data_IF_476068367869
#
_entry.id   IF_476068367869
#
_cell.length_a   1.000
_cell.length_b   1.000
_cell.length_c   1.000
_cell.angle_alpha   90.00
_cell.angle_beta   90.00
_cell.angle_gamma   90.00
#
_symmetry.space_group_name_H-M   'P 1'
#
loop_
_entity.id
_entity.type
_entity.pdbx_description
1 polymer ?
#
# COMPACT_ATOMS: atom_id res chain seq x y z
N UNK A 1 0.05 -1.22 -5.72
CA UNK A 1 1.01 -1.22 -7.07
C UNK A 1 0.66 0.16 -7.65
N UNK A 2 -0.04 1.13 -7.33
CA UNK A 2 0.51 2.69 -7.59
C UNK A 2 1.90 3.03 -7.01
N UNK A 3 2.36 3.75 -7.99
CA UNK A 3 3.31 4.84 -7.86
C UNK A 3 3.84 5.35 -6.66
N UNK A 4 2.71 5.52 -5.95
CA UNK A 4 2.14 6.24 -4.78
C UNK A 4 0.95 5.92 -4.16
N UNK A 5 1.05 6.04 -2.83
CA UNK A 5 -0.25 5.57 -1.82
C UNK A 5 -1.29 6.89 -1.61
N UNK A 6 -2.16 6.52 -2.39
CA UNK A 6 -3.64 8.02 -2.09
C UNK A 6 -3.14 8.84 -0.73
N UNK A 7 -2.80 8.01 0.33
CA UNK A 7 -2.83 8.84 1.79
C UNK A 7 -1.73 9.33 1.28
N UNK A 8 -0.76 9.45 1.08
CA UNK A 8 0.70 10.39 0.54
C UNK A 8 -0.23 11.50 -0.19
N UNK A 9 -1.26 11.46 -1.12
CA UNK A 9 -1.42 12.44 -1.49
C UNK A 9 -2.87 13.17 -0.92
N UNK A 10 -3.33 12.62 -0.67
CA UNK A 10 -4.23 13.00 0.59
C UNK A 10 -3.86 13.83 2.02
N UNK A 11 -2.33 13.76 2.13
CA UNK A 11 -1.54 14.28 3.02
C UNK A 11 -0.95 15.45 2.46
N UNK A 12 -0.27 15.43 1.42
CA UNK A 12 0.09 16.44 0.59
C UNK A 12 -1.27 17.91 0.76
N UNK A 13 -2.63 17.13 0.17
CA UNK A 13 -3.86 18.05 0.39
C UNK A 13 -4.11 19.01 1.55
N UNK A 14 -4.09 17.76 2.33
CA UNK A 14 -3.77 18.64 3.76
C UNK A 14 -2.33 19.68 4.09
N UNK A 15 -1.61 19.99 3.52
CA UNK A 15 -0.48 20.53 3.82
C UNK A 15 -0.53 21.54 2.56
N UNK A 16 -1.47 21.15 2.21
CA UNK A 16 -1.50 22.56 0.89
C UNK A 16 -0.13 22.72 -0.14
N UNK A 17 0.53 21.25 -0.41
CA UNK A 17 1.49 20.80 -0.96
C UNK A 17 1.48 20.36 -2.07
N UNK A 18 2.14 20.66 -3.47
CA UNK A 18 1.95 20.17 -4.58
C UNK A 18 2.31 18.79 -4.54
N UNK A 19 2.09 17.92 -5.96
CA UNK A 19 2.59 16.45 -5.77
C UNK A 19 3.94 16.39 -6.40
N UNK A 20 4.56 15.69 -6.43
CA UNK A 20 5.30 15.25 -7.51
C UNK A 20 4.83 14.69 -9.35
N UNK A 21 5.39 15.01 -10.24
CA UNK A 21 4.63 14.59 -11.29
C UNK A 21 4.99 12.99 -11.79
N UNK A 22 4.05 12.84 -12.33
CA UNK A 22 4.00 11.13 -12.57
C UNK A 22 3.37 10.02 -11.65
N UNK A 23 2.97 10.92 -10.55
CA UNK A 23 1.83 9.94 -9.23
C UNK A 23 0.67 9.58 -9.87
N UNK A 24 -0.18 10.82 -10.59
CA UNK A 24 -1.27 11.19 -11.04
C UNK A 24 -1.81 11.48 -12.27
N UNK A 25 -3.00 11.30 -12.53
CA UNK A 25 -4.04 11.73 -13.65
C UNK A 25 -4.93 12.54 -13.46
N UNK A 26 -5.44 13.69 -13.51
CA UNK A 26 -6.53 14.72 -13.37
C UNK A 26 -7.83 13.64 -13.89
N UNK A 27 -8.95 13.89 -13.78
CA UNK A 27 -10.28 13.62 -14.56
C UNK A 27 -10.39 13.54 -16.18
N UNK A 28 -9.68 14.16 -16.75
CA UNK A 28 -9.46 14.22 -18.15
C UNK A 28 -8.03 13.22 -18.63
N UNK A 29 -7.40 12.80 -17.87
CA UNK A 29 -6.83 11.91 -17.76
C UNK A 29 -5.03 12.47 -18.37
N UNK A 30 -5.33 14.01 -17.67
CA UNK A 30 -3.89 14.29 -17.89
C UNK A 30 -2.97 14.77 -16.76
N UNK A 31 -1.98 14.55 -16.59
CA UNK A 31 -0.70 14.27 -15.65
C UNK A 31 -1.02 15.40 -15.04
N UNK A 32 -1.06 15.52 -13.32
CA UNK A 32 -1.50 16.68 -12.65
C UNK A 32 -0.11 16.57 -11.49
N UNK A 33 0.10 17.99 -10.98
CA UNK A 33 0.56 17.91 -9.72
C UNK A 33 -0.32 18.54 -8.86
N UNK A 34 -1.42 18.61 -8.88
CA UNK A 34 -2.67 19.05 -8.13
C UNK A 34 -3.08 18.04 -7.09
N UNK A 35 -2.66 17.99 -6.22
CA UNK A 35 -3.75 16.88 -5.11
C UNK A 35 -5.40 16.72 -5.41
N UNK A 36 -5.64 17.76 -5.46
CA UNK A 36 -6.81 17.93 -5.20
C UNK A 36 -7.92 17.54 -6.57
N UNK A 37 -7.11 18.04 -8.22
CA UNK A 37 -7.13 17.08 -9.60
C UNK A 37 -6.93 15.65 -9.89
N UNK A 38 -5.63 15.28 -8.59
CA UNK A 38 -5.34 14.13 -7.94
C UNK A 38 -6.44 12.72 -7.75
N UNK A 39 -6.95 13.77 -6.69
CA UNK A 39 -7.85 12.35 -5.70
C UNK A 39 -8.75 12.80 -6.85
N UNK A 40 -9.73 13.48 -7.81
CA UNK A 40 -10.64 13.71 -8.57
C UNK A 40 -9.93 12.44 -9.74
N UNK A 41 -9.28 12.38 -10.05
CA UNK A 41 -9.16 11.46 -11.30
C UNK A 41 -8.20 10.15 -10.82
N UNK A 42 -7.09 9.86 -11.46
CA UNK A 42 -6.46 8.74 -11.29
C UNK A 42 -5.33 8.54 -10.77
N UNK A 43 -4.79 7.42 -9.83
CA UNK A 43 -3.22 6.96 -9.82
C UNK A 43 -2.79 6.51 -10.49
N UNK A 44 -0.80 6.63 -10.77
CA UNK A 44 -0.42 6.18 -11.85
C UNK A 44 0.31 4.77 -11.21
N UNK A 45 0.06 3.63 -12.42
CA UNK A 45 0.51 2.30 -11.53
C UNK A 45 2.22 2.16 -12.24
N UNK A 46 3.07 1.89 -10.99
CA UNK A 46 3.94 1.59 -11.01
C UNK A 46 5.01 0.64 -11.99
N UNK A 47 5.64 1.66 -12.31
CA UNK A 47 6.66 0.69 -13.64
C UNK A 47 5.33 0.82 -14.76
N UNK A 48 4.18 1.58 -15.21
CA UNK A 48 3.41 1.14 -16.03
C UNK A 48 2.61 0.19 -16.90
N UNK A 49 2.72 -0.30 -17.80
CA UNK A 49 1.72 -1.62 -18.27
C UNK A 49 2.29 -2.83 -17.10
N UNK A 50 3.49 -2.87 -16.40
CA UNK A 50 3.74 -4.29 -15.11
C UNK A 50 2.80 -3.71 -14.11
N UNK A 51 3.10 -2.81 -14.15
CA UNK A 51 2.56 -2.41 -12.59
C UNK A 51 0.81 -2.27 -12.81
N UNK A 52 0.35 -1.96 -13.61
CA UNK A 52 -0.43 -2.28 -14.17
C UNK A 52 -1.42 -3.86 -14.42
N UNK A 53 -0.62 -4.55 -14.75
CA UNK A 53 -0.97 -5.99 -14.83
C UNK A 53 -1.37 -6.72 -13.04
N UNK A 54 0.34 -5.98 -12.49
CA UNK A 54 0.31 -6.57 -11.06
C UNK A 54 -0.95 -6.26 -10.49
N UNK A 55 -1.77 -4.62 -10.70
CA UNK A 55 -3.00 -3.99 -9.79
C UNK A 55 -4.07 -5.13 -10.54
N UNK A 56 -4.17 -5.40 -11.26
CA UNK A 56 -5.45 -6.60 -12.45
C UNK A 56 -5.02 -7.55 -12.06
N UNK A 57 -3.71 -8.43 -11.70
CA UNK A 57 -3.68 -9.47 -11.02
C UNK A 57 -4.25 -10.08 -9.53
N UNK A 58 -4.18 -8.60 -8.78
CA UNK A 58 -4.21 -8.27 -7.43
C UNK A 58 -6.01 -8.11 -7.52
N UNK A 59 -6.83 -7.41 -8.03
CA UNK A 59 -8.17 -7.22 -8.20
C UNK A 59 -8.67 -9.07 -8.60
N UNK A 60 -8.18 -9.52 -9.76
CA UNK A 60 -8.92 -10.74 -10.28
C UNK A 60 -8.67 -11.98 -8.62
N UNK A 61 -7.30 -12.07 -7.91
CA UNK A 61 -7.51 -12.97 -6.46
C UNK A 61 -7.84 -12.16 -5.74
N UNK A 62 -8.41 -11.15 -5.49
CA UNK A 62 -8.83 -10.87 -4.16
C UNK A 62 -10.75 -10.09 -4.56
N UNK A 63 -10.93 -10.22 -5.87
CA UNK A 63 -12.59 -10.14 -6.13
C UNK A 63 -12.64 -11.16 -6.67
N UNK A 64 -12.06 -11.49 -7.88
CA UNK A 64 -12.75 -12.81 -9.46
C UNK A 64 -13.02 -13.91 -7.91
N UNK A 65 -11.85 -14.27 -7.31
CA UNK A 65 -11.82 -15.39 -6.70
C UNK A 65 -12.55 -15.74 -4.64
N UNK A 66 -12.73 -14.68 -4.43
CA UNK A 66 -13.41 -14.57 -2.84
C UNK A 66 -14.36 -13.92 -2.58
N UNK A 67 -14.82 -13.40 -3.64
CA UNK A 67 -16.41 -12.20 -4.41
C UNK A 67 -16.43 -11.06 -3.21
N UNK A 68 -15.33 -10.45 -2.91
CA UNK A 68 -15.23 -9.12 -2.40
C UNK A 68 -15.81 -8.16 -3.54
N UNK A 69 -15.90 -6.79 -3.35
CA UNK A 69 -15.94 -5.70 -3.78
C UNK A 69 -15.32 -5.23 -4.96
N UNK A 70 -15.49 -5.22 -6.14
CA UNK A 70 -14.76 -4.24 -7.25
C UNK A 70 -14.16 -3.34 -6.64
N UNK A 71 -12.64 -2.57 -6.92
CA UNK A 71 -12.44 -1.59 -7.16
C UNK A 71 -13.10 -0.13 -7.50
N UNK A 72 -14.19 -0.30 -7.99
CA UNK A 72 -14.71 0.40 -8.47
C UNK A 72 -16.10 0.88 -7.98
N UNK A 73 -16.21 -0.32 -7.16
CA UNK A 73 -17.62 -0.39 -6.07
C UNK A 73 -17.42 -0.35 -4.59
N UNK A 74 -16.02 0.10 -4.46
CA UNK A 74 -15.63 0.43 -2.74
C UNK A 74 -15.88 1.81 -2.62
N UNK A 75 -17.11 1.29 -1.33
CA UNK A 75 -16.76 2.97 -0.77
C UNK A 75 -15.75 3.56 0.19
N UNK A 76 -16.04 4.77 -0.04
CA UNK A 76 -14.46 5.40 0.39
C UNK A 76 -14.26 4.86 2.00
N UNK A 77 -12.84 4.42 2.06
CA UNK A 77 -12.22 3.61 3.45
C UNK A 77 -12.33 4.05 4.84
N UNK A 78 -12.94 5.92 4.56
CA UNK A 78 -12.59 6.63 5.62
C UNK A 78 -13.96 7.16 5.91
N UNK A 79 -15.24 6.24 5.50
CA UNK A 79 -15.78 7.06 5.64
C UNK A 79 -16.58 6.58 7.48
N UNK A 80 -16.72 7.33 8.08
CA UNK A 80 -17.05 7.16 9.66
C UNK A 80 -17.88 6.30 10.16
N UNK A 81 -18.97 6.09 9.05
CA UNK A 81 -20.27 5.23 9.46
C UNK A 81 -20.83 4.62 8.29
N UNK A 82 -21.30 3.82 8.11
CA UNK A 82 -21.85 2.74 7.43
C UNK A 82 -21.83 1.25 6.90
N UNK A 83 -21.61 0.58 6.21
CA UNK A 83 -21.51 -0.70 6.44
C UNK A 83 -19.92 -1.05 5.85
N UNK A 84 -19.75 -2.63 6.91
CA UNK A 84 -18.62 -3.09 6.69
C UNK A 84 -18.00 -3.09 4.76
N UNK A 85 -16.97 -2.72 4.52
CA UNK A 85 -16.30 -2.59 3.18
C UNK A 85 -16.48 -3.57 2.23
N UNK A 86 -16.59 -4.83 2.55
CA UNK A 86 -16.87 -5.88 1.76
C UNK A 86 -15.54 -6.24 0.99
N UNK A 87 -14.36 -5.55 1.38
CA UNK A 87 -12.98 -6.11 0.80
C UNK A 87 -12.64 -7.48 0.63
N UNK A 88 -11.78 -7.90 -0.26
CA UNK A 88 -11.34 -8.85 -0.67
C UNK A 88 -9.77 -9.25 -0.33
N UNK A 89 -9.21 -10.45 0.81
CA UNK A 89 -7.99 -10.64 0.82
C UNK A 89 -7.88 -12.29 0.08
N UNK A 90 -6.54 -12.19 -0.43
CA UNK A 90 -6.32 -13.72 -0.77
C UNK A 90 -4.88 -13.79 -0.29
N UNK A 91 -4.91 -14.49 0.13
CA UNK A 91 -3.56 -15.39 0.75
C UNK A 91 -3.25 -17.17 0.25
N UNK A 92 -1.99 -17.12 -0.06
CA UNK A 92 -0.70 -18.07 -0.96
C UNK A 92 -0.18 -18.37 0.17
N UNK A 93 -0.44 -19.50 0.80
CA UNK A 93 0.18 -20.37 1.70
C UNK A 93 1.71 -21.55 1.04
N UNK A 94 2.87 -21.23 0.87
CA UNK A 94 3.34 -22.39 0.25
C UNK A 94 4.87 -22.81 1.64
N UNK A 95 4.57 -24.46 1.90
CA UNK A 95 5.56 -24.46 2.55
C UNK A 95 7.13 -24.85 2.12
N UNK A 96 7.66 -24.15 2.60
CA UNK A 96 9.33 -24.28 2.38
C UNK A 96 10.28 -25.17 1.87
N UNK A 97 9.46 -26.42 3.12
CA UNK A 97 9.96 -27.92 3.32
C UNK A 97 10.08 -28.83 2.30
N UNK A 98 9.10 -27.86 1.58
CA UNK A 98 9.14 -28.82 0.33
C UNK A 98 10.26 -28.78 -1.05
N UNK A 99 10.84 -28.22 0.00
CA UNK A 99 12.90 -28.21 -0.91
C UNK A 99 13.61 -28.39 0.41
N UNK A 100 14.80 -29.20 0.69
CA UNK A 100 15.14 -29.27 1.40
C UNK A 100 16.74 -28.03 1.23
N UNK A 101 16.75 -27.51 0.50
CA UNK A 101 17.86 -26.32 -0.08
C UNK A 101 16.75 -25.18 -0.07
N UNK A 102 15.55 -24.64 0.56
CA UNK A 102 15.24 -23.48 0.61
C UNK A 102 15.71 -22.60 1.60
N UNK A 103 15.82 -22.95 2.34
CA UNK A 103 16.85 -21.87 3.25
C UNK A 103 18.65 -21.77 3.01
N UNK A 104 19.02 -22.21 2.74
CA UNK A 104 20.57 -22.71 1.95
C UNK A 104 20.39 -21.05 0.65
N UNK A 105 19.75 -21.62 -0.02
CA UNK A 105 19.12 -20.58 -1.19
C UNK A 105 19.00 -19.51 -0.77
N UNK A 106 17.87 -19.13 -0.08
CA UNK A 106 17.23 -17.98 0.91
C UNK A 106 18.87 -17.15 0.83
N UNK A 107 19.51 -17.84 1.83
CA UNK A 107 20.87 -17.17 2.12
C UNK A 107 21.75 -16.69 1.56
N UNK A 108 21.71 -17.50 0.31
CA UNK A 108 22.90 -17.21 -1.33
C UNK A 108 22.55 -16.08 -1.54
N UNK A 109 21.33 -15.92 -1.99
CA UNK A 109 20.47 -14.51 -2.37
C UNK A 109 20.96 -13.31 -1.56
N UNK A 110 20.81 -13.69 -0.04
CA UNK A 110 21.28 -12.34 0.84
C UNK A 110 22.02 -11.72 0.90
N UNK A 111 23.42 -12.90 0.60
CA UNK A 111 24.81 -13.12 0.84
C UNK A 111 25.15 -11.96 -0.47
N UNK A 112 24.20 -12.40 -1.32
CA UNK A 112 24.84 -11.73 -2.69
C UNK A 112 24.44 -10.04 -3.04
N UNK A 113 23.36 -10.08 -2.64
CA UNK A 113 22.57 -8.52 -2.04
C UNK A 113 23.57 -8.05 -1.36
N UNK A 114 23.89 -8.20 -0.42
CA UNK A 114 24.85 -7.25 0.61
C UNK A 114 25.92 -7.08 0.23
N UNK A 115 26.49 -8.03 -1.25
CA UNK A 115 27.36 -7.48 -1.70
C UNK A 115 27.44 -5.88 -2.39
N UNK A 116 26.09 -5.31 -2.72
CA UNK A 116 26.02 -4.34 -3.00
C UNK A 116 26.08 -3.07 -2.23
N UNK A 117 26.45 -2.24 -2.13
CA UNK A 117 26.67 -1.20 -1.12
C UNK A 117 25.61 -0.27 -1.24
N UNK A 118 24.82 0.10 0.05
CA UNK A 118 23.65 0.08 0.19
C UNK A 118 22.44 -0.71 0.38
N UNK A 119 22.19 -1.91 -0.49
CA UNK A 119 21.28 -3.04 -1.13
C UNK A 119 21.34 -3.72 0.24
N UNK A 120 19.52 -3.75 0.25
CA UNK A 120 19.54 -4.52 1.41
C UNK A 120 17.89 -5.44 0.87
N UNK A 121 17.95 -6.57 1.57
CA UNK A 121 16.64 -7.16 1.74
C UNK A 121 15.59 -6.64 1.98
N UNK A 122 13.95 -6.92 1.90
CA UNK A 122 12.68 -6.41 1.90
C UNK A 122 12.72 -7.05 3.71
N UNK A 123 12.06 -5.45 4.61
CA UNK A 123 12.03 -5.97 5.78
C UNK A 123 13.67 -6.40 6.56
N UNK A 124 14.62 -6.47 6.24
CA UNK A 124 15.97 -5.99 6.76
C UNK A 124 15.63 -4.99 7.69
N UNK A 125 16.51 -5.45 9.06
CA UNK A 125 16.49 -3.90 9.96
C UNK A 125 15.16 -3.28 10.23
N UNK A 126 14.32 -3.76 10.52
CA UNK A 126 12.71 -3.52 10.68
C UNK A 126 13.45 -3.75 12.81
N UNK A 127 13.16 -2.82 13.08
CA UNK A 127 13.06 -2.72 14.38
C UNK A 127 11.81 -2.57 15.22
N UNK A 128 11.71 -3.91 16.09
CA UNK A 128 10.26 -4.02 16.84
C UNK A 128 10.35 -2.61 17.49
N UNK A 129 9.37 -1.56 17.79
CA UNK A 129 9.03 -0.84 18.73
C UNK A 129 7.82 -1.37 19.47
N UNK A 130 8.92 -1.78 20.76
CA UNK A 130 8.09 -1.71 22.00
C UNK A 130 8.51 -1.16 23.22
N UNK A 131 8.32 -0.24 23.85
CA UNK A 131 6.86 0.61 23.52
C UNK A 131 7.05 1.37 22.60
N UNK A 132 5.96 2.06 21.72
CA UNK A 132 5.48 2.86 20.65
C UNK A 132 5.00 4.07 21.17
N UNK A 133 6.23 4.59 21.13
CA UNK A 133 5.92 6.31 20.46
C UNK A 133 4.67 6.77 19.93
N UNK A 134 3.66 7.36 20.84
CA UNK A 134 2.63 7.95 19.94
C UNK A 134 2.71 9.65 20.45
N UNK A 135 1.97 10.18 19.58
CA UNK A 135 1.64 11.74 19.76
C UNK A 135 0.71 12.09 20.59
N UNK A 136 0.96 12.77 21.67
CA UNK A 136 0.15 13.29 22.83
C UNK A 136 -1.67 13.13 22.69
N UNK A 137 -2.09 14.09 21.13
CA UNK A 137 -3.10 14.45 20.95
C UNK A 137 -3.44 13.19 19.93
N UNK A 138 -3.11 12.05 19.60
CA UNK A 138 -3.30 10.80 18.93
C UNK A 138 -3.89 9.56 20.67
N UNK A 139 -3.15 9.64 21.34
CA UNK A 139 -2.93 8.89 22.67
C UNK A 139 -4.64 9.65 23.64
N UNK A 140 -4.74 10.98 23.20
CA UNK A 140 -5.75 11.33 24.27
C UNK A 140 -7.16 11.14 23.43
N UNK A 141 -6.53 11.14 21.90
CA UNK A 141 -8.49 11.03 21.25
C UNK A 141 -8.86 9.53 21.67
N UNK A 142 -7.57 8.45 21.75
CA UNK A 142 -7.77 6.97 21.61
C UNK A 142 -8.32 6.93 22.94
N UNK A 143 -7.57 7.46 24.34
CA UNK A 143 -8.49 7.19 25.64
C UNK A 143 -10.03 7.57 25.81
N UNK A 144 -10.00 8.61 25.10
CA UNK A 144 -11.48 9.32 24.52
C UNK A 144 -12.37 8.05 24.03
N UNK A 145 -12.12 7.59 23.17
CA UNK A 145 -12.79 6.52 22.16
C UNK A 145 -13.15 5.13 23.42
N UNK A 146 -11.73 5.34 23.82
CA UNK A 146 -12.29 3.91 24.53
C UNK A 146 -13.05 4.07 25.87
N UNK A 147 -13.72 5.69 26.21
CA UNK A 147 -14.29 6.08 27.87
C UNK A 147 -13.38 6.36 28.82
N UNK A 148 -12.19 6.21 28.44
CA UNK A 148 -11.23 6.32 29.32
C UNK A 148 -10.79 8.00 30.01
#
# INVERSE_FOLDING_TARGET
TTTVALGKITMAKAAGERIPEGWALDKEGNPTTDPEAAIAGSLISMGGYKGWGFGLMAEILTVGMNGGNTSQDVKPLKAPEGPPHDLGLYCLLIDPDSSSDFYNRLQQIADAIAQDEGARMPGQFKVEQDPVELEETVWGKTLELAGK
#
